data_IF_823677470573
#
_entry.id   IF_823677470573
#
_cell.length_a   1.000
_cell.length_b   1.000
_cell.length_c   1.000
_cell.angle_alpha   90.00
_cell.angle_beta   90.00
_cell.angle_gamma   90.00
#
_symmetry.space_group_name_H-M   'P 1'
#
loop_
_entity.id
_entity.type
_entity.pdbx_description
1 polymer ?
#
# COMPACT_ATOMS: atom_id res chain seq x y z
N UNK A 1 -7.30 19.35 3.01
CA UNK A 1 -7.39 18.27 4.00
C UNK A 1 -8.33 17.69 2.87
N UNK A 2 -8.25 16.05 2.84
CA UNK A 2 -8.66 14.90 2.16
C UNK A 2 -9.85 14.40 2.62
N UNK A 3 -10.69 14.35 2.38
CA UNK A 3 -11.68 14.81 3.49
C UNK A 3 -12.52 13.44 3.73
N UNK A 4 -12.04 11.89 2.65
CA UNK A 4 -12.40 11.12 1.95
C UNK A 4 -10.90 10.16 1.80
N UNK A 5 -10.77 8.46 2.56
CA UNK A 5 -10.11 8.11 1.87
C UNK A 5 -9.84 7.83 0.21
N UNK A 6 -10.92 8.26 -0.44
CA UNK A 6 -11.12 7.79 -1.68
C UNK A 6 -10.58 9.24 -2.28
N UNK A 7 -10.52 10.41 -2.16
CA UNK A 7 -10.11 11.51 -2.50
C UNK A 7 -8.43 11.41 -1.92
N UNK A 8 -7.87 10.84 -0.81
CA UNK A 8 -6.45 10.09 -0.70
C UNK A 8 -5.99 9.51 -1.80
N UNK A 9 -6.47 8.26 -2.16
CA UNK A 9 -6.40 7.48 -2.93
C UNK A 9 -5.93 8.14 -4.75
N UNK A 10 -6.94 9.30 -4.93
CA UNK A 10 -6.84 9.43 -6.09
C UNK A 10 -5.89 10.35 -6.13
N UNK A 11 -5.26 11.74 -4.73
CA UNK A 11 -4.15 12.66 -4.68
C UNK A 11 -2.84 11.20 -4.96
N UNK A 12 -2.96 10.38 -4.12
CA UNK A 12 -1.92 9.12 -4.15
C UNK A 12 -1.28 8.39 -5.56
N UNK A 13 -2.06 7.73 -6.23
CA UNK A 13 -2.70 7.52 -7.44
C UNK A 13 -1.44 8.87 -8.56
N UNK A 14 -1.66 9.91 -8.76
CA UNK A 14 -1.73 11.01 -9.22
C UNK A 14 0.14 11.45 -8.41
N UNK A 15 0.54 11.65 -7.34
CA UNK A 15 1.73 12.05 -7.03
C UNK A 15 2.76 9.96 -6.87
N UNK A 16 2.39 9.34 -7.23
CA UNK A 16 2.79 8.12 -6.93
C UNK A 16 3.86 8.10 -8.62
N UNK A 17 5.12 8.96 -7.79
CA UNK A 17 6.24 8.46 -9.11
C UNK A 17 6.69 7.19 -9.69
N UNK A 18 5.92 6.62 -10.18
CA UNK A 18 6.20 5.36 -10.93
C UNK A 18 6.53 5.34 -12.26
N UNK A 19 7.64 4.97 -12.80
CA UNK A 19 8.03 5.19 -13.92
C UNK A 19 6.99 4.17 -14.82
N UNK A 20 6.97 3.44 -14.06
CA UNK A 20 6.02 2.21 -14.61
C UNK A 20 5.21 1.44 -13.02
N UNK A 21 4.05 1.88 -13.42
CA UNK A 21 3.15 1.10 -12.20
C UNK A 21 2.73 -0.37 -13.14
N UNK A 22 2.85 -1.07 -12.39
CA UNK A 22 3.07 -2.93 -12.75
C UNK A 22 1.88 -3.78 -11.59
N UNK A 23 1.58 -2.73 -10.44
CA UNK A 23 0.63 -3.59 -9.96
C UNK A 23 -0.66 -2.58 -8.56
N UNK A 24 -1.87 -2.87 -8.98
CA UNK A 24 -2.61 -2.15 -7.87
C UNK A 24 -3.46 -2.65 -7.90
N UNK A 25 -4.12 -2.80 -6.11
CA UNK A 25 -4.79 -3.82 -5.81
C UNK A 25 -5.84 -2.55 -4.80
N UNK A 26 -6.89 -2.35 -4.61
CA UNK A 26 -7.68 -1.84 -4.10
C UNK A 26 -8.87 -2.42 -2.93
N UNK A 27 -9.23 -1.99 -2.12
CA UNK A 27 -10.73 -2.38 -1.22
C UNK A 27 -11.21 -0.75 0.03
N UNK A 28 -12.46 -1.58 0.30
CA UNK A 28 -13.38 0.06 0.43
C UNK A 28 -12.18 1.09 1.48
N UNK A 29 -10.87 0.90 2.34
CA UNK A 29 -10.34 1.37 2.90
C UNK A 29 -8.90 0.55 2.85
N UNK A 30 -8.87 0.63 1.86
CA UNK A 30 -7.00 0.27 1.59
C UNK A 30 -6.66 -0.01 0.09
N UNK A 31 -5.44 0.33 -0.09
CA UNK A 31 -4.63 0.38 -1.23
C UNK A 31 -3.26 0.04 -1.50
N UNK A 32 -3.12 -1.06 -2.69
CA UNK A 32 -2.45 -1.19 -2.38
C UNK A 32 -1.40 -0.54 -4.04
N UNK A 33 -0.21 -0.33 -4.15
CA UNK A 33 0.36 0.16 -5.55
C UNK A 33 1.64 -0.49 -5.32
N UNK A 34 2.34 -0.96 -6.20
CA UNK A 34 3.70 -1.30 -6.55
C UNK A 34 3.98 -1.00 -8.31
N UNK A 35 5.20 -0.68 -8.62
CA UNK A 35 5.78 -0.38 -9.46
C UNK A 35 7.51 0.04 -9.95
N UNK A 36 7.87 0.16 -10.65
CA UNK A 36 9.12 0.63 -11.04
C UNK A 36 9.64 1.98 -10.57
N UNK A 37 10.74 2.74 -10.04
CA UNK A 37 11.73 3.63 -10.06
C UNK A 37 12.81 3.68 -10.44
N UNK A 38 13.57 3.60 -11.55
CA UNK A 38 14.85 3.29 -12.36
C UNK A 38 15.38 2.25 -11.96
N UNK A 39 16.26 2.05 -11.06
CA UNK A 39 16.30 -0.19 -10.98
C UNK A 39 15.68 -0.54 -9.33
N UNK A 40 14.97 0.25 -8.67
CA UNK A 40 13.99 0.05 -8.01
C UNK A 40 12.71 -0.23 -8.22
N UNK A 41 11.93 -1.16 -7.36
CA UNK A 41 11.01 -1.27 -7.38
C UNK A 41 10.40 -0.78 -5.64
N UNK A 42 9.14 -0.59 -6.31
CA UNK A 42 8.89 0.67 -4.81
C UNK A 42 7.37 -0.05 -4.47
N UNK A 43 7.26 -0.50 -3.48
CA UNK A 43 5.91 -1.07 -2.68
C UNK A 43 5.45 -0.22 -1.85
N UNK A 44 4.38 -0.05 -2.29
CA UNK A 44 3.34 1.10 -0.76
C UNK A 44 2.15 0.43 -0.64
N UNK A 45 1.75 0.32 0.44
CA UNK A 45 0.21 0.11 1.07
C UNK A 45 -0.01 0.90 2.27
N UNK A 46 -1.78 1.60 1.88
CA UNK A 46 -1.77 2.10 2.70
C UNK A 46 -3.46 1.63 2.60
N UNK A 47 -3.86 2.24 4.17
CA UNK A 47 -4.80 1.62 4.71
C UNK A 47 -5.08 2.70 6.04
N UNK A 48 -6.75 2.62 6.52
CA UNK A 48 -7.48 3.27 7.51
C UNK A 48 -7.03 2.40 8.43
N UNK A 49 -6.82 3.09 9.90
CA UNK A 49 -7.23 2.69 10.95
C UNK A 49 -6.96 3.04 12.16
N UNK A 50 -7.56 3.17 13.02
CA UNK A 50 -7.85 4.28 14.56
C UNK A 50 -7.98 5.90 14.11
N UNK A 51 -8.94 5.65 13.15
CA UNK A 51 -8.94 7.10 12.81
C UNK A 51 -8.03 7.71 12.12
N UNK A 52 -7.34 7.25 11.36
CA UNK A 52 -6.00 8.12 10.28
C UNK A 52 -5.71 7.22 9.67
N UNK A 53 -4.98 7.55 8.41
CA UNK A 53 -4.40 6.58 7.35
C UNK A 53 -2.97 6.55 7.52
N UNK A 54 -2.92 5.13 7.50
CA UNK A 54 -1.18 4.48 7.95
C UNK A 54 -0.82 4.16 6.39
N UNK A 55 0.72 4.42 6.24
CA UNK A 55 1.69 3.84 5.02
C UNK A 55 2.65 3.31 5.23
N UNK A 56 2.84 2.08 4.41
CA UNK A 56 4.17 1.52 4.36
C UNK A 56 5.07 1.39 3.07
N UNK A 57 6.00 2.08 3.26
CA UNK A 57 6.68 1.72 1.66
C UNK A 57 7.71 0.97 1.52
N UNK A 58 7.73 0.39 1.02
CA UNK A 58 8.85 -0.56 0.88
C UNK A 58 9.82 -0.66 -0.31
N UNK A 59 11.21 0.22 -0.75
CA UNK A 59 11.72 0.17 -2.03
C UNK A 59 12.69 -0.74 -1.89
N UNK A 60 13.15 -1.42 -2.68
CA UNK A 60 14.13 -2.80 -2.98
C UNK A 60 15.21 -2.68 -4.50
N UNK A 61 16.29 -3.07 -4.80
CA UNK A 61 16.39 -3.39 -6.08
C UNK A 61 15.90 -4.38 -7.02
N UNK A 62 15.42 -4.28 -8.33
CA UNK A 62 14.37 -4.69 -9.36
C UNK A 62 15.08 -6.44 -9.00
N UNK A 63 16.89 -6.73 -8.95
CA UNK A 63 17.59 -7.75 -9.01
C UNK A 63 16.92 -8.70 -7.42
N UNK A 64 16.74 -8.04 -6.54
CA UNK A 64 16.11 -8.84 -5.35
C UNK A 64 14.76 -8.70 -5.47
N UNK A 65 14.13 -8.80 -6.61
CA UNK A 65 12.51 -8.64 -6.16
C UNK A 65 12.35 -10.69 -5.75
N UNK A 66 12.51 -11.37 -6.51
CA UNK A 66 12.05 -12.92 -5.90
C UNK A 66 12.60 -13.08 -4.38
N UNK A 67 13.90 -12.21 -3.65
CA UNK A 67 13.33 -12.30 -2.28
C UNK A 67 12.28 -11.84 -1.40
N UNK A 68 12.32 -10.27 -2.39
CA UNK A 68 11.10 -9.38 -1.51
C UNK A 68 10.07 -9.76 -1.59
N UNK A 69 9.62 -10.29 -3.27
CA UNK A 69 8.22 -10.85 -2.91
C UNK A 69 7.47 -11.74 -1.88
N UNK A 70 8.37 -12.44 -1.53
CA UNK A 70 7.98 -13.51 -0.20
C UNK A 70 7.95 -12.52 0.98
N UNK A 71 8.74 -11.83 1.18
CA UNK A 71 8.27 -10.63 2.55
C UNK A 71 7.29 -9.94 2.34
N UNK A 72 7.54 -9.43 0.94
CA UNK A 72 6.21 -8.55 0.82
C UNK A 72 4.47 -9.06 0.99
N UNK A 73 4.81 -10.32 0.65
CA UNK A 73 3.55 -11.07 0.69
C UNK A 73 3.01 -11.85 2.24
N UNK A 74 3.82 -12.28 3.16
CA UNK A 74 3.95 -12.04 4.39
C UNK A 74 3.64 -11.01 5.36
N UNK A 75 4.19 -9.61 4.93
CA UNK A 75 4.18 -8.06 5.36
C UNK A 75 2.63 -7.81 5.03
N UNK A 76 2.05 -7.83 3.62
CA UNK A 76 0.52 -7.64 3.20
C UNK A 76 -0.36 -8.13 3.83
N UNK A 77 -0.15 -9.65 4.27
CA UNK A 77 -0.92 -10.17 5.25
C UNK A 77 -1.12 -9.97 6.95
N UNK A 78 0.09 -9.94 6.93
CA UNK A 78 0.19 -9.45 8.54
C UNK A 78 -0.65 -8.28 8.86
N UNK A 79 -0.36 -6.87 7.57
CA UNK A 79 -1.28 -6.02 7.47
C UNK A 79 -2.50 -5.79 6.94
N UNK A 80 -3.07 -7.43 7.02
CA UNK A 80 -4.48 -7.55 6.86
C UNK A 80 -5.73 -6.91 7.06
N UNK A 81 -6.36 -6.73 6.40
CA UNK A 81 -7.79 -5.99 6.92
C UNK A 81 -8.37 -6.47 8.13
N UNK A 82 -7.88 -6.23 9.97
CA UNK A 82 -8.67 -6.77 10.18
C UNK A 82 -9.40 -5.04 10.98
N UNK A 83 -10.72 -5.57 10.53
CA UNK A 83 -12.13 -4.77 10.81
C UNK A 83 -11.82 -5.17 12.75
N UNK A 84 -11.04 -4.46 13.31
CA UNK A 84 -10.95 -3.88 14.63
C UNK A 84 -12.07 -3.42 14.88
N UNK A 85 -13.07 -3.98 15.38
CA UNK A 85 -13.68 -3.18 17.28
C UNK A 85 -14.83 -4.26 16.81
N UNK A 86 -14.95 -5.35 17.07
CA UNK A 86 -16.23 -6.21 18.17
C UNK A 86 -15.49 -5.52 19.12
N UNK A 87 -16.40 -4.24 19.84
CA UNK A 87 -16.48 -4.60 21.61
C UNK A 87 -17.56 -3.90 21.88
N UNK A 88 -18.13 -5.00 22.36
CA UNK A 88 -20.16 -4.65 22.99
C UNK A 88 -20.41 -5.72 23.39
N UNK A 89 -20.55 -5.92 24.54
CA UNK A 89 -20.82 -7.26 25.47
C UNK A 89 -22.45 -7.06 24.99
#
# INVERSE_FOLDING_TARGET
>A
MTDSFQAYEAWLLKEAEFDRLTYKAEGKNWLILSGTKGPTIVYRKVFEGCGAAHEVQIEYPTQRKALYDHIIARLARSLGSTSARAIGR
#
